data_IF_993747495862
#
_entry.id   IF_993747495862
#
_cell.length_a   1.000
_cell.length_b   1.000
_cell.length_c   1.000
_cell.angle_alpha   90.00
_cell.angle_beta   90.00
_cell.angle_gamma   90.00
#
_symmetry.space_group_name_H-M   'P 1'
#
loop_
_entity.id
_entity.type
_entity.pdbx_description
1 polymer ?
#
# COMPACT_ATOMS: atom_id res chain seq x y z
N UNK A 1 -13.23 -8.37 -2.80
CA UNK A 1 -12.12 -8.60 -1.35
C UNK A 1 -11.46 -8.00 -0.87
N UNK A 2 -11.90 -6.28 -0.51
CA UNK A 2 -10.80 -5.41 0.32
C UNK A 2 -10.68 -6.26 1.92
N UNK A 3 -11.68 -7.30 2.44
CA UNK A 3 -11.19 -7.41 3.44
C UNK A 3 -10.27 -9.03 2.72
N UNK A 4 -10.21 -9.72 1.97
CA UNK A 4 -9.22 -10.80 1.87
C UNK A 4 -7.88 -10.20 1.41
N UNK A 5 -7.39 -8.90 1.61
CA UNK A 5 -6.26 -8.29 1.43
C UNK A 5 -5.27 -8.01 3.24
N UNK A 6 -6.20 -7.97 3.93
CA UNK A 6 -5.84 -7.56 5.05
C UNK A 6 -5.53 -9.21 5.81
N UNK A 7 -6.14 -10.10 5.51
CA UNK A 7 -6.22 -12.15 6.19
C UNK A 7 -4.58 -12.02 5.33
N UNK A 8 -4.78 -11.79 3.95
CA UNK A 8 -3.52 -12.24 3.13
C UNK A 8 -2.13 -11.50 3.99
N UNK A 9 -1.96 -10.35 4.10
CA UNK A 9 -0.77 -9.49 4.61
C UNK A 9 -0.73 -10.26 5.95
N UNK A 10 -1.85 -10.07 6.57
CA UNK A 10 -1.48 -10.44 8.60
C UNK A 10 -0.79 -12.07 8.13
N UNK A 11 -1.58 -13.15 7.36
CA UNK A 11 -1.36 -14.32 7.61
C UNK A 11 0.39 -14.83 7.40
N UNK A 12 0.60 -14.01 5.80
CA UNK A 12 1.78 -14.30 5.38
C UNK A 12 3.23 -13.04 6.27
N UNK A 13 2.70 -11.83 6.74
CA UNK A 13 3.28 -11.13 7.29
C UNK A 13 4.14 -10.39 6.33
N UNK A 14 3.76 -9.47 5.41
CA UNK A 14 3.86 -9.00 4.11
C UNK A 14 3.19 -7.90 3.76
N UNK A 15 3.39 -7.08 2.87
CA UNK A 15 3.11 -6.04 2.12
C UNK A 15 1.92 -7.03 1.26
N UNK A 16 0.55 -6.92 0.98
CA UNK A 16 -0.01 -6.95 -0.54
C UNK A 16 -0.32 -6.02 -1.35
N UNK A 17 0.09 -5.92 -2.80
CA UNK A 17 -0.56 -5.33 -3.53
C UNK A 17 -1.35 -5.57 -4.93
N UNK A 18 -2.76 -4.70 -4.36
CA UNK A 18 -3.45 -4.87 -5.49
C UNK A 18 -3.76 -4.14 -6.69
N UNK A 19 -3.86 -4.93 -7.92
CA UNK A 19 -4.86 -4.20 -9.17
C UNK A 19 -5.91 -4.48 -9.40
N UNK A 20 -6.29 -4.36 -9.80
CA UNK A 20 -7.79 -4.19 -10.82
C UNK A 20 -8.42 -2.89 -11.44
N UNK A 21 -8.40 -3.40 -12.58
CA UNK A 21 -8.81 -1.94 -13.73
C UNK A 21 -9.33 -0.93 -13.17
N UNK A 22 -10.19 -0.68 -11.97
CA UNK A 22 -10.99 0.48 -11.57
C UNK A 22 -10.08 0.67 -9.81
N UNK A 23 -9.51 -0.19 -9.38
CA UNK A 23 -9.23 0.07 -7.96
C UNK A 23 -7.65 -0.51 -8.11
N UNK A 24 -6.87 0.20 -7.54
CA UNK A 24 -5.50 -0.50 -6.56
C UNK A 24 -5.56 -0.16 -5.02
N UNK A 25 -5.23 -1.10 -4.49
CA UNK A 25 -5.07 -1.31 -2.88
C UNK A 25 -3.73 -1.78 -2.54
N UNK A 26 -3.06 -1.19 -1.18
CA UNK A 26 -2.01 -1.76 -0.80
C UNK A 26 -2.65 -2.31 1.00
N UNK A 27 -2.31 -3.48 0.96
CA UNK A 27 -2.66 -3.71 2.46
C UNK A 27 -1.57 -4.22 3.24
N UNK A 28 -1.33 -3.73 4.43
CA UNK A 28 -0.53 -3.95 5.41
C UNK A 28 -0.84 -4.60 6.50
N UNK A 29 0.19 -5.66 7.17
CA UNK A 29 0.18 -6.34 8.08
C UNK A 29 -0.47 -5.63 9.42
N UNK A 30 -1.12 -5.74 10.28
CA UNK A 30 -1.89 -5.27 11.39
C UNK A 30 -1.32 -5.60 12.84
N UNK A 31 -0.99 -6.80 12.84
CA UNK A 31 -0.28 -7.21 14.10
C UNK A 31 1.26 -7.73 14.08
N UNK A 32 1.56 -7.22 13.17
CA UNK A 32 3.13 -7.70 13.23
C UNK A 32 4.11 -6.68 12.61
N UNK A 33 5.27 -6.53 13.21
CA UNK A 33 6.44 -5.78 13.10
C UNK A 33 6.63 -5.72 11.84
N UNK A 34 7.53 -4.89 11.32
CA UNK A 34 8.60 -4.55 9.58
C UNK A 34 9.37 -5.78 9.89
N UNK A 35 9.24 -7.02 8.70
CA UNK A 35 10.14 -8.01 8.62
C UNK A 35 10.54 -7.55 7.13
N UNK A 36 11.67 -8.68 6.55
CA UNK A 36 12.24 -8.43 5.84
C UNK A 36 11.16 -9.50 4.25
N UNK A 37 10.42 -9.65 4.47
CA UNK A 37 9.21 -10.52 3.46
C UNK A 37 8.83 -9.74 2.39
N UNK A 38 9.22 -9.88 1.10
CA UNK A 38 8.65 -9.30 0.05
C UNK A 38 7.40 -9.25 0.22
N UNK A 39 6.74 -8.35 -0.72
CA UNK A 39 5.35 -7.87 -0.63
C UNK A 39 4.78 -8.76 -2.21
N UNK A 40 3.73 -9.58 -1.65
CA UNK A 40 3.13 -10.05 -2.88
C UNK A 40 2.26 -8.55 -3.60
N UNK A 41 2.16 -9.18 -4.88
CA UNK A 41 1.61 -8.60 -6.08
C UNK A 41 0.53 -9.28 -6.82
N UNK A 42 -0.80 -8.80 -6.94
CA UNK A 42 -1.79 -9.70 -7.67
C UNK A 42 -2.24 -8.39 -8.53
N UNK A 43 -2.48 -9.17 -9.58
CA UNK A 43 -3.65 -8.29 -10.53
C UNK A 43 -4.62 -8.95 -10.83
N UNK A 44 -5.65 -8.75 -11.07
CA UNK A 44 -6.87 -9.38 -11.27
C UNK A 44 -7.10 -8.68 -12.67
N UNK A 45 -7.29 -9.69 -13.67
CA UNK A 45 -7.44 -9.24 -15.29
C UNK A 45 -8.27 -10.40 -15.62
N UNK A 46 -8.65 -9.21 -17.10
CA UNK A 46 -10.24 -10.18 -17.58
C UNK A 46 -11.64 -10.34 -16.97
N UNK A 47 -11.45 -9.95 -16.08
CA UNK A 47 -12.39 -9.65 -15.20
C UNK A 47 -12.98 -11.16 -13.89
N UNK A 48 -12.06 -12.41 -14.19
CA UNK A 48 -12.19 -13.54 -13.57
C UNK A 48 -10.92 -14.03 -13.82
N UNK A 49 -9.25 -13.86 -13.14
CA UNK A 49 -8.59 -14.46 -12.82
C UNK A 49 -7.34 -13.11 -12.59
N UNK A 50 -6.59 -13.83 -11.51
CA UNK A 50 -5.70 -13.56 -10.64
C UNK A 50 -4.47 -14.27 -11.04
N UNK A 51 -3.57 -12.69 -11.45
CA UNK A 51 -2.28 -13.31 -11.65
C UNK A 51 -0.93 -12.75 -10.57
N UNK A 52 0.24 -13.84 -10.00
CA UNK A 52 0.98 -12.66 -9.59
C UNK A 52 1.59 -12.44 -10.35
N UNK A 53 2.53 -10.87 -9.70
CA UNK A 53 3.54 -10.22 -10.29
C UNK A 53 4.91 -10.23 -9.66
N UNK A 54 5.53 -9.51 -10.71
CA UNK A 54 6.86 -9.02 -9.76
C UNK A 54 7.46 -7.27 -10.37
N UNK A 55 7.27 -6.62 -9.35
CA UNK A 55 7.32 -5.44 -9.17
C UNK A 55 8.96 -4.94 -8.96
N UNK A 56 9.26 -3.91 -10.02
CA UNK A 56 10.72 -3.73 -9.95
C UNK A 56 10.68 -2.31 -8.79
N UNK A 57 12.35 -2.93 -8.21
CA UNK A 57 12.73 -2.22 -7.44
C UNK A 57 11.93 -0.47 -7.56
N UNK A 58 11.35 0.34 -6.77
CA UNK A 58 10.50 1.77 -6.62
C UNK A 58 9.58 1.91 -7.43
N UNK A 59 8.77 0.87 -7.79
CA UNK A 59 7.76 0.78 -8.98
C UNK A 59 7.08 2.08 -7.53
N UNK A 60 6.04 2.21 -8.19
CA UNK A 60 4.37 3.07 -7.46
C UNK A 60 3.91 2.14 -7.22
N UNK A 61 3.10 2.64 -5.91
CA UNK A 61 2.26 1.34 -5.34
C UNK A 61 1.08 2.37 -5.02
N UNK A 62 -0.06 1.71 -4.83
CA UNK A 62 -1.78 2.50 -4.43
C UNK A 62 -1.48 2.82 -3.28
N UNK A 63 -2.81 3.93 -2.49
CA UNK A 63 -2.73 4.30 -1.36
C UNK A 63 -2.61 2.81 -0.17
N UNK A 64 -2.17 3.12 0.85
CA UNK A 64 -3.04 2.14 1.85
C UNK A 64 -4.41 1.69 1.69
N UNK A 65 -5.29 0.84 2.32
CA UNK A 65 -6.76 0.76 2.39
C UNK A 65 -7.25 1.30 3.07
N UNK A 66 -8.33 2.14 3.17
CA UNK A 66 -9.12 3.17 4.34
C UNK A 66 -8.93 2.34 5.27
N UNK A 67 -8.98 3.31 6.94
CA UNK A 67 -8.92 2.62 8.05
C UNK A 67 -7.85 1.55 8.45
N UNK A 68 -6.99 1.13 7.64
CA UNK A 68 -5.37 0.55 8.04
C UNK A 68 -4.93 1.24 9.25
N UNK A 69 -4.84 2.61 9.30
CA UNK A 69 -4.11 2.77 10.69
C UNK A 69 -4.89 2.81 12.01
N UNK A 70 -6.35 2.67 11.90
CA UNK A 70 -7.35 2.57 13.13
C UNK A 70 -7.43 0.95 13.68
N UNK A 71 -6.70 0.06 12.87
CA UNK A 71 -6.41 -1.36 13.18
C UNK A 71 -5.06 -1.90 13.69
N UNK A 72 -4.04 -1.19 13.04
CA UNK A 72 -2.81 -1.21 13.27
C UNK A 72 -2.10 -1.57 14.25
N UNK A 73 -1.51 -2.23 15.11
CA UNK A 73 -0.70 -2.29 16.08
C UNK A 73 0.02 -1.21 15.60
N UNK A 74 0.80 -0.23 17.17
CA UNK A 74 2.13 -0.13 17.21
C UNK A 74 3.23 -0.43 16.98
N UNK A 75 3.76 -1.99 16.29
CA UNK A 75 4.29 -2.58 16.53
C UNK A 75 4.18 -2.70 14.75
N UNK A 76 3.44 -2.38 13.88
CA UNK A 76 3.05 -2.55 11.99
C UNK A 76 3.12 -0.97 11.95
N UNK A 77 3.25 -0.28 12.63
CA UNK A 77 3.30 1.52 11.78
C UNK A 77 4.45 1.76 10.87
N UNK A 78 5.94 0.99 11.07
CA UNK A 78 6.93 0.52 10.35
C UNK A 78 6.32 0.16 9.16
N UNK A 79 5.57 -0.33 8.76
CA UNK A 79 5.30 -0.75 7.12
C UNK A 79 4.43 0.60 6.59
N UNK A 80 3.96 1.27 6.87
CA UNK A 80 3.47 2.53 6.40
C UNK A 80 4.95 3.44 5.46
N UNK A 81 5.83 3.36 6.46
CA UNK A 81 7.16 4.46 6.82
C UNK A 81 7.97 3.52 5.48
N UNK A 82 7.73 2.25 5.12
CA UNK A 82 8.78 1.65 4.68
C UNK A 82 8.08 2.22 2.88
N UNK A 83 6.77 1.99 2.80
CA UNK A 83 6.15 2.29 1.55
C UNK A 83 6.06 3.81 1.19
N UNK A 84 5.28 4.68 2.08
CA UNK A 84 5.70 6.28 1.74
C UNK A 84 5.57 6.96 0.61
N UNK A 85 6.65 6.54 0.42
CA UNK A 85 7.67 7.51 -0.65
C UNK A 85 7.45 6.82 -2.23
N UNK A 86 6.55 5.61 -2.38
CA UNK A 86 6.28 4.48 -3.42
C UNK A 86 4.68 5.21 -3.43
N UNK A 87 4.22 5.50 -2.21
CA UNK A 87 2.36 5.92 -2.07
C UNK A 87 2.29 7.53 -3.03
N UNK A 88 3.37 8.01 -2.15
CA UNK A 88 3.36 9.77 -2.83
C UNK A 88 3.53 9.64 -4.18
N UNK A 89 4.84 8.95 -4.58
CA UNK A 89 4.78 9.26 -6.30
C UNK A 89 3.93 8.17 -7.59
N UNK A 90 2.63 7.99 -6.52
CA UNK A 90 1.93 6.75 -6.80
C UNK A 90 0.71 7.66 -7.26
N UNK A 91 0.28 8.46 -6.57
CA UNK A 91 -0.67 9.94 -6.30
C UNK A 91 0.01 10.65 -7.30
N UNK A 92 0.57 11.03 -7.48
CA UNK A 92 1.23 12.44 -8.16
C UNK A 92 1.16 11.78 -9.62
N UNK A 93 1.65 10.68 -9.83
CA UNK A 93 1.23 10.08 -11.32
C UNK A 93 -0.57 9.92 -11.49
N UNK A 94 -0.83 9.65 -10.55
CA UNK A 94 -2.28 9.29 -10.54
C UNK A 94 -3.34 10.87 -10.83
N UNK A 95 -2.47 11.79 -10.59
CA UNK A 95 -3.05 12.89 -11.03
C UNK A 95 -3.86 13.46 -9.25
N UNK A 96 -3.86 12.13 -8.18
CA UNK A 96 -4.71 12.70 -7.35
C UNK A 96 -3.63 12.95 -5.58
N UNK A 97 -2.99 14.14 -6.04
CA UNK A 97 -2.26 14.34 -5.13
C UNK A 97 -3.06 15.58 -4.85
N UNK A 98 -4.15 15.58 -3.55
CA UNK A 98 -4.53 16.65 -3.15
C UNK A 98 -3.77 18.11 -3.02
N UNK A 99 -3.89 19.10 -3.29
CA UNK A 99 -3.09 20.35 -2.90
C UNK A 99 -2.45 20.35 -1.63
N UNK A 100 -3.55 20.49 -0.94
CA UNK A 100 -3.43 20.41 0.56
C UNK A 100 -2.18 19.49 1.49
N UNK A 101 -1.53 18.43 0.47
CA UNK A 101 -0.68 18.14 1.42
C UNK A 101 0.70 18.23 1.25
N UNK A 102 0.93 19.09 -0.27
CA UNK A 102 1.92 19.95 -0.70
C UNK A 102 2.37 21.13 0.75
N UNK A 103 1.42 21.93 0.89
CA UNK A 103 1.31 22.80 1.85
C UNK A 103 2.23 22.47 3.47
N UNK A 104 1.72 21.24 3.99
CA UNK A 104 2.22 20.71 5.33
C UNK A 104 3.55 20.80 5.09
N UNK A 105 4.07 19.81 3.84
CA UNK A 105 4.94 19.36 3.63
C UNK A 105 6.21 20.74 3.75
N UNK A 106 5.91 22.03 3.15
CA UNK A 106 6.74 23.53 2.92
C UNK A 106 7.09 23.97 4.79
N UNK A 107 5.86 23.53 5.41
CA UNK A 107 5.88 24.39 6.90
C UNK A 107 6.52 23.75 7.99
N UNK A 108 6.66 22.40 7.58
CA UNK A 108 7.85 21.41 8.35
C UNK A 108 9.50 21.48 7.84
N UNK A 109 9.51 22.67 7.51
CA UNK A 109 11.26 22.58 6.70
C UNK A 109 11.78 23.97 6.75
N UNK A 110 11.01 25.09 7.92
CA UNK A 110 10.83 26.37 8.18
C UNK A 110 11.20 26.73 10.20
#
# INVERSE_FOLDING_TARGET
>A
MPQIGDVIANTYQRPVYFFLLQINLTFLPHHHPLNRNEALTLAFINNNHYVAMVLRPGTPVSPIINRWTQFATLAAIRWRLLIQDRIDKFLLISGSANETDLENKSINIS
#
